data_IF_932403808005
#
_entry.id   IF_932403808005
#
_cell.length_a   1.000
_cell.length_b   1.000
_cell.length_c   1.000
_cell.angle_alpha   90.00
_cell.angle_beta   90.00
_cell.angle_gamma   90.00
#
_symmetry.space_group_name_H-M   'P 1'
#
loop_
_entity.id
_entity.type
_entity.pdbx_description
1 polymer ?
#
# COMPACT_ATOMS: atom_id res chain seq x y z
N UNK A 1 44.23 -13.96 13.93
CA UNK A 1 43.14 -14.03 15.50
C UNK A 1 42.74 -12.03 15.11
N UNK A 2 41.21 -12.42 15.25
CA UNK A 2 40.74 -11.21 15.44
C UNK A 2 41.10 -11.08 16.88
N UNK A 3 41.45 -9.66 17.05
CA UNK A 3 41.51 -9.42 18.14
C UNK A 3 40.13 -8.86 19.00
N UNK A 4 40.15 -8.46 20.48
CA UNK A 4 38.94 -8.29 21.10
C UNK A 4 38.47 -6.84 20.88
N UNK A 5 39.56 -5.72 20.23
CA UNK A 5 39.22 -4.19 19.90
C UNK A 5 38.73 -4.27 18.49
N UNK A 6 39.29 -5.06 17.70
CA UNK A 6 38.67 -5.49 16.01
C UNK A 6 37.49 -6.06 16.34
N UNK A 7 37.03 -6.82 17.37
CA UNK A 7 35.30 -7.42 17.37
C UNK A 7 34.60 -6.47 18.07
N UNK A 8 35.01 -5.86 18.76
CA UNK A 8 34.08 -5.02 19.14
C UNK A 8 33.85 -3.65 18.25
N UNK A 9 34.86 -3.71 17.47
CA UNK A 9 34.58 -2.77 16.06
C UNK A 9 33.25 -2.81 15.44
N UNK A 10 33.43 -4.32 14.93
CA UNK A 10 32.56 -5.13 14.17
C UNK A 10 31.04 -4.88 14.69
N UNK A 11 30.78 -5.24 15.94
CA UNK A 11 29.58 -5.02 16.50
C UNK A 11 29.26 -3.98 16.97
N UNK A 12 29.48 -2.69 16.38
CA UNK A 12 29.29 -1.78 16.32
C UNK A 12 28.48 -0.75 17.30
N UNK A 13 28.49 -1.36 18.93
CA UNK A 13 27.75 -0.91 19.86
C UNK A 13 28.98 -0.79 20.64
N UNK A 14 28.75 0.30 21.15
CA UNK A 14 29.65 1.60 21.94
C UNK A 14 29.67 1.35 23.58
N UNK A 15 30.17 1.89 24.60
CA UNK A 15 30.38 1.41 25.95
C UNK A 15 29.87 -0.02 26.31
N UNK A 16 30.74 -1.14 25.56
CA UNK A 16 30.36 -2.51 26.77
C UNK A 16 31.92 -2.97 26.44
N UNK A 17 32.28 -3.80 27.16
CA UNK A 17 33.27 -4.97 27.42
C UNK A 17 33.23 -6.04 26.96
N UNK A 18 33.82 -6.80 26.18
CA UNK A 18 34.10 -8.25 25.61
C UNK A 18 34.60 -8.82 26.74
N UNK A 19 34.19 -9.72 27.54
CA UNK A 19 34.77 -10.25 28.23
C UNK A 19 35.33 -11.73 28.36
N UNK A 20 34.44 -12.70 27.15
CA UNK A 20 35.12 -13.49 26.79
C UNK A 20 34.25 -13.95 25.30
N UNK A 21 35.12 -15.08 24.34
CA UNK A 21 34.16 -15.64 23.62
C UNK A 21 33.90 -16.97 23.40
N UNK A 22 33.41 -17.34 22.84
CA UNK A 22 32.44 -19.08 23.18
C UNK A 22 32.13 -19.26 21.96
N UNK A 23 32.39 -20.08 20.76
CA UNK A 23 32.28 -20.60 20.00
C UNK A 23 31.70 -22.40 20.49
N UNK A 24 30.26 -22.31 20.11
CA UNK A 24 29.61 -23.32 20.72
C UNK A 24 29.75 -24.48 19.87
N UNK A 25 29.80 -24.09 18.71
CA UNK A 25 29.54 -25.24 17.32
C UNK A 25 30.12 -24.37 16.03
N UNK A 26 30.66 -25.43 14.90
CA UNK A 26 30.73 -24.80 14.12
C UNK A 26 29.85 -23.31 13.29
N UNK A 27 28.58 -22.92 13.85
CA UNK A 27 27.89 -22.05 13.37
C UNK A 27 27.68 -20.97 14.42
N UNK A 28 28.35 -21.05 15.48
CA UNK A 28 27.42 -20.45 16.44
C UNK A 28 28.72 -19.58 17.37
N UNK A 29 28.45 -18.33 17.83
CA UNK A 29 29.62 -17.22 18.44
C UNK A 29 28.73 -16.89 19.82
N UNK A 30 29.06 -17.32 21.00
CA UNK A 30 28.77 -16.41 22.03
C UNK A 30 29.38 -15.13 22.21
N UNK A 31 29.20 -14.00 22.78
CA UNK A 31 30.15 -12.61 22.83
C UNK A 31 29.32 -12.63 24.51
N UNK A 32 30.11 -12.87 25.71
CA UNK A 32 30.05 -12.59 26.83
C UNK A 32 30.28 -11.09 27.03
N UNK A 33 29.29 -10.03 27.09
CA UNK A 33 29.84 -8.62 27.53
C UNK A 33 29.63 -8.34 28.58
N UNK A 34 30.24 -6.90 28.67
CA UNK A 34 29.18 -6.43 30.26
C UNK A 34 29.13 -4.95 29.65
N UNK A 35 27.86 -4.02 30.18
CA UNK A 35 28.06 -2.66 30.13
C UNK A 35 28.96 -1.82 30.92
N UNK A 36 29.71 -0.78 30.08
CA UNK A 36 30.45 0.33 30.55
C UNK A 36 29.31 1.27 30.96
N UNK A 37 28.46 1.34 30.60
CA UNK A 37 27.29 2.28 30.86
C UNK A 37 27.38 2.62 32.29
N UNK A 38 26.83 3.52 33.05
CA UNK A 38 26.46 3.59 34.14
C UNK A 38 24.90 4.67 34.74
N UNK A 39 24.29 4.06 35.75
CA UNK A 39 22.56 4.90 35.66
C UNK A 39 21.81 4.36 34.97
N UNK A 40 20.36 4.80 35.59
CA UNK A 40 19.23 4.40 34.82
C UNK A 40 18.33 5.39 35.06
N UNK A 41 17.12 5.57 34.63
CA UNK A 41 15.84 6.27 34.60
C UNK A 41 14.97 5.45 36.13
N UNK A 42 14.83 5.69 37.21
CA UNK A 42 13.63 5.07 37.78
C UNK A 42 12.36 5.01 37.10
N UNK A 43 12.14 3.42 37.02
CA UNK A 43 10.77 3.34 35.97
C UNK A 43 9.14 3.97 36.94
N UNK A 44 9.51 4.33 38.01
CA UNK A 44 8.14 4.96 39.27
C UNK A 44 8.30 6.52 39.08
N UNK A 45 9.38 6.96 39.17
CA UNK A 45 9.41 8.50 39.28
C UNK A 45 10.03 9.31 37.98
N UNK A 46 10.72 8.28 37.07
CA UNK A 46 11.58 8.84 35.81
C UNK A 46 12.95 9.72 35.96
N UNK A 47 13.16 9.49 37.51
CA UNK A 47 14.62 10.40 37.98
C UNK A 47 15.59 9.52 37.96
N UNK A 48 16.78 10.29 37.45
CA UNK A 48 18.17 9.57 37.50
C UNK A 48 18.70 8.66 38.35
N UNK A 49 18.78 7.49 38.55
CA UNK A 49 19.44 6.92 39.65
C UNK A 49 20.39 6.29 38.96
N UNK A 50 21.53 6.18 40.07
CA UNK A 50 23.34 5.89 40.03
C UNK A 50 23.51 4.73 40.97
N UNK A 51 22.68 4.36 42.12
CA UNK A 51 23.11 3.64 43.51
C UNK A 51 22.73 2.03 42.57
N UNK A 52 23.78 1.00 42.68
CA UNK A 52 24.36 0.38 42.33
C UNK A 52 23.59 -0.75 43.26
N UNK A 53 23.08 -1.56 42.42
CA UNK A 53 22.13 -2.43 43.28
C UNK A 53 22.30 -4.38 42.78
N UNK A 54 23.58 -4.61 41.86
CA UNK A 54 23.64 -6.04 41.56
C UNK A 54 23.08 -5.97 40.06
N UNK A 55 23.72 -7.22 39.52
CA UNK A 55 22.70 -7.82 38.32
C UNK A 55 21.27 -8.35 38.18
N UNK A 56 21.12 -7.98 37.22
CA UNK A 56 19.61 -8.90 36.64
C UNK A 56 19.71 -10.20 35.88
N UNK A 57 18.93 -10.77 35.82
CA UNK A 57 19.38 -12.34 34.87
C UNK A 57 19.96 -11.55 33.78
N UNK A 58 20.91 -12.76 33.66
CA UNK A 58 21.61 -13.13 32.14
C UNK A 58 20.89 -13.58 31.02
N UNK A 59 20.16 -12.45 30.03
CA UNK A 59 20.01 -12.58 28.73
C UNK A 59 20.76 -12.35 27.55
N UNK A 60 20.38 -13.29 26.55
CA UNK A 60 21.24 -13.88 25.30
C UNK A 60 20.32 -13.04 24.14
N UNK A 61 21.00 -12.26 23.53
CA UNK A 61 20.24 -11.38 22.38
C UNK A 61 20.85 -11.75 21.09
N UNK A 62 20.38 -12.22 20.15
CA UNK A 62 20.18 -12.72 18.31
C UNK A 62 21.23 -10.95 17.98
N UNK A 63 22.17 -10.98 17.87
CA UNK A 63 22.44 -9.92 17.03
C UNK A 63 23.39 -10.10 15.37
N UNK A 64 23.92 -9.23 14.57
CA UNK A 64 23.96 -9.98 12.99
C UNK A 64 25.23 -10.67 12.77
N UNK A 65 24.92 -11.67 12.00
CA UNK A 65 25.98 -13.02 11.51
C UNK A 65 27.44 -11.96 11.71
N UNK A 66 28.23 -12.47 11.78
CA UNK A 66 29.87 -12.94 11.69
C UNK A 66 30.07 -13.43 10.65
N UNK A 67 30.68 -13.17 9.58
CA UNK A 67 31.12 -14.13 8.74
C UNK A 67 30.55 -16.05 8.22
N UNK A 68 29.04 -15.29 8.45
CA UNK A 68 28.07 -16.47 8.50
C UNK A 68 27.95 -17.71 9.70
N UNK A 69 28.53 -16.61 10.74
CA UNK A 69 28.65 -17.72 12.03
C UNK A 69 27.18 -16.07 12.80
N UNK A 70 26.27 -17.38 13.42
CA UNK A 70 25.31 -17.02 14.28
C UNK A 70 25.88 -16.39 15.02
N UNK A 71 25.20 -15.05 15.85
CA UNK A 71 26.05 -14.36 17.01
C UNK A 71 25.33 -14.16 17.73
N UNK A 72 25.33 -14.22 18.97
CA UNK A 72 24.47 -13.94 20.49
C UNK A 72 25.19 -13.08 21.92
N UNK A 73 24.92 -12.09 21.50
CA UNK A 73 25.34 -11.09 22.88
C UNK A 73 24.75 -11.77 24.23
N UNK A 74 25.70 -11.78 24.84
CA UNK A 74 25.60 -12.51 26.38
C UNK A 74 25.76 -11.55 27.26
N UNK A 75 24.69 -11.00 28.33
CA UNK A 75 24.66 -9.51 28.69
C UNK A 75 23.99 -10.28 30.19
N UNK A 76 24.40 -9.51 31.66
CA UNK A 76 23.72 -9.37 32.38
C UNK A 76 23.74 -7.88 33.13
N UNK A 77 22.40 -7.16 32.34
CA UNK A 77 22.25 -5.82 33.04
C UNK A 77 22.09 -5.52 34.51
N UNK A 78 23.27 -3.86 34.63
CA UNK A 78 23.48 -3.82 36.01
C UNK A 78 21.79 -3.41 36.48
N UNK A 79 21.37 -3.13 37.93
CA UNK A 79 20.41 -2.66 38.34
C UNK A 79 20.42 -1.38 38.80
N UNK A 80 19.77 -0.79 39.39
CA UNK A 80 20.14 0.33 40.24
C UNK A 80 18.70 0.61 40.84
N UNK A 81 19.05 1.07 42.58
CA UNK A 81 18.16 1.08 43.16
C UNK A 81 17.93 2.73 43.56
N UNK A 82 16.39 3.50 43.50
CA UNK A 82 15.96 4.60 43.55
C UNK A 82 15.82 4.69 44.97
N UNK A 83 16.97 6.03 45.76
CA UNK A 83 16.65 6.12 46.97
C UNK A 83 15.27 7.00 47.27
N UNK A 84 14.43 7.64 46.09
CA UNK A 84 13.26 8.73 46.42
C UNK A 84 11.96 7.97 46.17
N UNK A 85 12.20 7.23 45.87
CA UNK A 85 10.20 6.34 45.89
C UNK A 85 10.64 5.63 46.92
N UNK A 86 9.07 5.30 47.67
CA UNK A 86 8.70 4.31 48.47
C UNK A 86 9.32 3.27 48.25
N UNK A 87 9.24 2.06 49.08
CA UNK A 87 9.80 1.19 48.55
C UNK A 87 11.29 0.61 47.96
N UNK A 88 12.16 1.68 47.67
CA UNK A 88 13.83 1.77 47.34
C UNK A 88 13.62 1.20 45.82
N UNK A 89 12.03 1.13 45.25
CA UNK A 89 12.26 0.54 43.46
C UNK A 89 13.26 -0.06 43.18
N UNK A 90 13.69 -0.84 42.38
CA UNK A 90 14.74 -1.63 41.20
C UNK A 90 14.71 -1.31 39.78
N UNK A 91 15.57 -0.50 39.22
CA UNK A 91 15.44 -0.67 37.79
C UNK A 91 16.45 -1.36 37.04
N UNK A 92 16.35 -1.85 36.21
CA UNK A 92 17.32 -2.39 35.14
C UNK A 92 17.72 -1.38 34.24
N UNK A 93 19.09 -1.58 33.84
CA UNK A 93 19.98 -0.34 33.17
C UNK A 93 18.64 -0.24 31.46
N UNK A 94 19.13 0.81 31.10
CA UNK A 94 18.13 0.97 29.89
C UNK A 94 19.76 0.92 28.74
N UNK A 95 19.95 -0.23 27.68
CA UNK A 95 20.82 -0.08 26.63
C UNK A 95 19.66 0.31 25.31
N UNK A 96 20.57 1.17 24.72
CA UNK A 96 19.89 1.53 23.61
C UNK A 96 20.31 0.87 22.31
N UNK A 97 21.10 -0.59 22.39
CA UNK A 97 21.28 -1.14 21.54
C UNK A 97 20.07 -2.67 21.24
N UNK A 98 19.02 -2.66 22.58
CA UNK A 98 17.91 -3.78 21.88
C UNK A 98 16.76 -3.29 23.57
N UNK A 99 15.56 -3.35 22.82
CA UNK A 99 14.95 -3.16 23.43
C UNK A 99 14.47 -4.31 24.65
N UNK A 100 14.26 -3.85 25.64
CA UNK A 100 13.34 -4.86 26.80
C UNK A 100 12.57 -5.60 26.67
N UNK A 101 12.84 -7.11 26.54
CA UNK A 101 11.83 -8.28 26.01
C UNK A 101 12.26 -8.61 24.52
N UNK A 102 12.88 -8.18 24.25
CA UNK A 102 13.31 -8.42 22.81
C UNK A 102 14.79 -9.32 23.09
N UNK A 103 14.63 -10.54 22.49
CA UNK A 103 15.74 -11.72 22.01
C UNK A 103 16.38 -11.02 21.03
N UNK A 104 16.54 -9.94 20.59
CA UNK A 104 17.31 -9.52 19.23
C UNK A 104 17.86 -7.80 19.53
N UNK A 105 18.95 -7.80 19.06
CA UNK A 105 19.53 -6.55 19.10
C UNK A 105 18.68 -5.77 18.01
N UNK A 106 18.48 -4.01 18.65
CA UNK A 106 18.54 -3.34 17.53
C UNK A 106 18.51 -3.13 16.59
N UNK A 107 20.03 -3.75 15.93
CA UNK A 107 20.23 -3.65 14.80
C UNK A 107 20.06 -5.20 14.13
N UNK A 108 19.95 -6.00 14.76
CA UNK A 108 19.40 -7.49 13.86
C UNK A 108 17.95 -7.57 13.56
N UNK A 109 17.19 -6.96 14.59
CA UNK A 109 15.87 -5.91 14.13
C UNK A 109 15.63 -5.28 12.91
N UNK A 110 15.92 -4.08 12.28
CA UNK A 110 16.38 -3.55 11.60
C UNK A 110 16.78 -4.45 10.08
N UNK A 111 17.51 -5.58 10.49
CA UNK A 111 17.98 -6.52 9.61
C UNK A 111 17.18 -7.45 8.76
N UNK A 112 16.46 -7.70 10.05
CA UNK A 112 15.12 -8.92 9.80
C UNK A 112 14.22 -7.41 8.70
N UNK A 113 13.77 -6.68 9.43
CA UNK A 113 12.80 -5.69 8.51
C UNK A 113 13.80 -5.31 7.52
N UNK A 114 14.53 -5.61 6.88
CA UNK A 114 15.41 -5.10 5.76
C UNK A 114 15.16 -6.35 4.65
N UNK A 115 15.09 -7.16 5.51
CA UNK A 115 14.96 -8.64 4.37
C UNK A 115 13.46 -9.04 3.94
N UNK A 116 12.21 -8.49 4.95
CA UNK A 116 10.77 -8.42 4.86
C UNK A 116 10.52 -7.66 3.97
N UNK A 117 11.28 -6.67 3.14
CA UNK A 117 10.93 -5.88 2.04
C UNK A 117 10.80 -6.79 0.63
N UNK A 118 9.58 -6.38 0.29
CA UNK A 118 9.28 -7.68 -0.74
C UNK A 118 9.35 -9.07 -0.50
N UNK A 119 9.63 -9.56 0.39
CA UNK A 119 9.55 -11.20 0.57
C UNK A 119 8.18 -11.40 1.69
N UNK A 120 8.37 -12.10 2.32
CA UNK A 120 7.21 -13.38 3.60
C UNK A 120 7.84 -13.45 4.82
N UNK A 121 7.33 -13.69 5.87
CA UNK A 121 7.34 -13.90 7.06
C UNK A 121 8.01 -15.25 6.70
N UNK A 122 7.57 -16.33 5.91
CA UNK A 122 8.13 -17.58 5.64
C UNK A 122 9.53 -17.84 5.28
N UNK A 123 9.86 -16.92 4.07
CA UNK A 123 11.41 -16.86 3.67
C UNK A 123 12.13 -16.43 4.36
N UNK A 124 11.62 -14.92 5.41
CA UNK A 124 12.94 -14.62 6.43
C UNK A 124 13.22 -15.35 7.59
N UNK A 125 12.00 -15.93 7.84
CA UNK A 125 12.13 -17.36 8.63
C UNK A 125 13.09 -18.33 8.66
N UNK A 126 13.23 -18.65 7.36
CA UNK A 126 13.56 -20.11 6.98
C UNK A 126 15.17 -19.21 6.70
N UNK A 127 15.50 -17.95 6.17
CA UNK A 127 16.59 -17.54 5.97
C UNK A 127 17.55 -16.89 7.03
N UNK A 128 16.97 -17.00 7.98
CA UNK A 128 17.45 -15.92 9.38
C UNK A 128 17.17 -17.48 10.56
N UNK A 129 16.52 -18.33 10.53
CA UNK A 129 16.49 -19.68 11.53
C UNK A 129 15.55 -18.60 12.60
N UNK A 130 14.79 -18.02 12.40
CA UNK A 130 13.37 -17.31 13.38
C UNK A 130 12.18 -17.92 13.55
N UNK A 131 11.41 -18.13 14.47
CA UNK A 131 9.90 -18.31 14.35
C UNK A 131 9.23 -17.15 13.28
N UNK A 132 8.39 -17.49 12.64
CA UNK A 132 7.04 -16.28 12.14
C UNK A 132 6.98 -15.39 12.76
N UNK A 133 6.15 -15.88 14.21
CA UNK A 133 5.89 -15.43 15.53
C UNK A 133 6.65 -13.96 15.79
N UNK A 134 8.22 -14.52 15.86
CA UNK A 134 8.91 -13.64 16.54
C UNK A 134 9.30 -12.26 15.83
N UNK A 135 9.25 -12.95 14.46
CA UNK A 135 9.48 -11.73 13.23
C UNK A 135 8.12 -10.92 13.07
N UNK A 136 6.49 -11.67 12.94
CA UNK A 136 5.93 -10.64 13.50
C UNK A 136 5.97 -9.81 14.66
N UNK A 137 6.67 -10.32 15.42
CA UNK A 137 6.68 -9.51 17.23
C UNK A 137 7.48 -7.65 16.67
N UNK A 138 8.72 -8.63 16.17
CA UNK A 138 9.42 -7.00 15.68
C UNK A 138 8.78 -6.29 14.62
N UNK A 139 7.85 -6.72 13.71
CA UNK A 139 7.11 -5.91 12.93
C UNK A 139 6.17 -5.07 13.87
N UNK A 140 5.22 -5.35 14.73
CA UNK A 140 4.65 -4.93 15.25
C UNK A 140 4.61 -3.88 16.13
N UNK A 141 6.15 -3.98 16.81
CA UNK A 141 6.99 -3.27 17.40
C UNK A 141 7.13 -2.02 16.98
N UNK A 142 7.79 -2.08 15.80
CA UNK A 142 8.55 -1.06 14.95
C UNK A 142 7.46 -0.26 13.59
N UNK A 143 6.49 -1.30 13.28
CA UNK A 143 5.07 -0.43 12.81
C UNK A 143 3.94 -0.30 13.08
N UNK A 144 4.28 0.87 13.84
CA UNK A 144 2.62 1.38 14.18
C UNK A 144 1.44 1.05 12.95
N UNK A 145 0.18 0.74 13.54
CA UNK A 145 -0.92 0.74 12.45
C UNK A 145 -1.68 2.06 12.49
N UNK A 146 -1.56 2.80 13.61
CA UNK A 146 -1.95 4.47 13.69
C UNK A 146 -0.68 5.20 13.05
N UNK A 147 -1.51 5.88 12.34
CA UNK A 147 -0.75 7.04 11.39
C UNK A 147 -0.35 8.11 12.37
N UNK A 148 0.95 8.63 12.68
CA UNK A 148 1.25 9.88 13.52
C UNK A 148 1.05 11.16 12.56
N UNK A 149 0.18 11.63 13.16
CA UNK A 149 -0.26 12.87 12.05
C UNK A 149 0.46 14.10 12.29
N UNK A 150 1.05 14.05 13.45
CA UNK A 150 2.35 15.33 14.13
C UNK A 150 3.49 15.11 12.65
N UNK A 151 4.03 14.89 12.02
CA UNK A 151 5.32 15.21 11.32
C UNK A 151 4.48 15.65 9.61
N UNK A 152 3.14 15.82 9.55
CA UNK A 152 2.46 15.71 8.29
C UNK A 152 1.88 17.05 8.06
N UNK A 153 2.11 18.06 7.28
CA UNK A 153 2.01 19.47 6.83
C UNK A 153 0.74 19.31 5.56
N UNK A 154 0.35 18.59 5.12
CA UNK A 154 -0.48 18.62 4.41
C UNK A 154 -0.72 17.33 3.26
N UNK A 155 -1.99 17.04 3.29
CA UNK A 155 -2.61 15.95 2.59
C UNK A 155 -2.76 16.18 1.07
N UNK A 156 -3.41 17.45 1.07
CA UNK A 156 -4.17 17.80 -0.33
C UNK A 156 -4.70 16.82 -1.45
N UNK A 157 -4.18 15.55 -1.70
CA UNK A 157 -5.35 14.76 -2.48
C UNK A 157 -5.60 13.84 -1.34
N UNK A 158 -6.39 13.56 -1.01
CA UNK A 158 -6.82 11.59 -0.26
C UNK A 158 -7.38 10.67 -1.57
N UNK A 159 -7.01 9.26 -1.69
CA UNK A 159 -7.62 8.21 -2.77
C UNK A 159 -8.20 7.63 -1.70
N UNK A 160 -9.19 6.87 -1.72
CA UNK A 160 -9.67 5.95 -1.19
C UNK A 160 -10.32 4.70 -2.59
N UNK A 161 -10.09 3.60 -1.81
CA UNK A 161 -10.98 2.66 -2.68
C UNK A 161 -11.38 0.86 -2.00
N UNK A 162 -11.38 0.20 -2.64
CA UNK A 162 -11.87 -1.13 -2.01
C UNK A 162 -11.15 -2.37 -2.72
N UNK A 163 -10.62 -3.29 -1.88
CA UNK A 163 -9.74 -4.22 -1.84
C UNK A 163 -10.45 -5.94 -1.20
N UNK A 164 -10.72 -6.87 -1.86
CA UNK A 164 -11.59 -8.08 -1.15
C UNK A 164 -10.28 -8.70 -0.46
N UNK A 165 -10.87 -8.98 0.77
CA UNK A 165 -9.39 -9.81 1.54
C UNK A 165 -9.46 -11.07 1.56
N UNK A 166 -10.54 -11.99 0.84
CA UNK A 166 -10.96 -12.72 0.53
C UNK A 166 -11.50 -13.30 -0.94
N UNK A 167 -11.07 -14.01 -1.45
CA UNK A 167 -11.28 -14.55 -3.00
C UNK A 167 -12.89 -15.00 -3.20
N UNK A 168 -13.58 -14.57 -3.43
CA UNK A 168 -15.23 -15.31 -3.58
C UNK A 168 -15.97 -14.62 -2.16
N UNK A 169 -15.21 -14.10 -1.41
CA UNK A 169 -16.23 -13.82 -0.20
C UNK A 169 -16.82 -11.78 0.00
N UNK A 170 -17.33 -11.58 0.63
CA UNK A 170 -17.80 -10.43 0.75
C UNK A 170 -16.60 -9.31 1.62
N UNK A 171 -16.03 -9.61 2.18
CA UNK A 171 -15.37 -9.26 2.73
C UNK A 171 -14.43 -7.99 1.87
N UNK A 172 -14.70 -7.10 2.35
CA UNK A 172 -13.90 -5.89 1.62
C UNK A 172 -13.25 -5.01 2.74
N UNK A 173 -12.33 -4.62 2.19
CA UNK A 173 -11.49 -3.33 3.15
C UNK A 173 -11.56 -2.28 2.33
N UNK A 174 -11.73 -1.13 2.91
CA UNK A 174 -11.43 0.56 2.24
C UNK A 174 -10.27 0.85 2.59
N UNK A 175 -9.21 1.10 1.74
CA UNK A 175 -8.14 1.57 1.81
C UNK A 175 -8.27 3.16 1.40
N UNK A 176 -7.83 3.92 2.30
CA UNK A 176 -7.18 5.33 1.98
C UNK A 176 -6.08 5.55 2.07
N UNK A 177 -5.75 6.71 1.29
CA UNK A 177 -4.21 6.69 0.55
C UNK A 177 -3.98 8.33 0.60
N UNK A 178 -2.73 8.79 0.74
CA UNK A 178 -2.59 10.36 0.35
C UNK A 178 -1.00 10.56 -0.24
N UNK A 179 -1.05 11.91 -1.29
CA UNK A 179 0.11 11.95 -1.47
C UNK A 179 0.88 12.64 0.24
N UNK A 180 2.20 12.60 0.17
CA UNK A 180 2.74 13.30 1.30
C UNK A 180 4.23 13.00 1.64
N UNK A 181 4.20 15.03 1.20
CA UNK A 181 5.84 15.11 0.61
C UNK A 181 6.28 14.37 -0.56
N UNK A 182 5.03 14.54 -1.63
CA UNK A 182 5.69 13.34 -2.55
C UNK A 182 5.47 12.00 -3.06
N UNK A 183 5.41 11.59 -1.71
CA UNK A 183 5.33 9.94 -1.57
C UNK A 183 3.94 9.58 -1.27
N UNK A 184 3.67 8.13 -1.99
CA UNK A 184 2.24 7.64 -1.66
C UNK A 184 1.79 6.79 -0.21
N UNK A 185 1.84 7.35 0.43
CA UNK A 185 1.14 6.77 1.63
C UNK A 185 0.10 5.81 2.27
N UNK A 186 0.03 4.77 2.46
CA UNK A 186 -1.33 4.35 3.34
C UNK A 186 -1.89 4.92 4.50
N UNK A 187 -2.87 5.26 4.99
CA UNK A 187 -3.16 6.24 6.03
C UNK A 187 -4.28 5.70 6.89
N UNK A 188 -5.10 4.73 6.10
CA UNK A 188 -5.90 3.77 6.52
C UNK A 188 -6.55 2.84 6.06
N UNK A 189 -6.78 1.74 6.42
CA UNK A 189 -7.45 0.42 6.43
C UNK A 189 -8.40 0.09 7.03
N UNK A 190 -9.94 0.63 6.59
CA UNK A 190 -11.46 0.23 7.22
C UNK A 190 -12.01 -1.20 7.18
N UNK A 191 -12.24 -1.82 8.11
CA UNK A 191 -12.99 -2.72 8.11
C UNK A 191 -13.87 -2.88 7.05
N UNK A 192 -14.92 -1.69 7.17
CA UNK A 192 -15.64 -1.60 6.42
C UNK A 192 -15.85 -0.46 5.14
N UNK A 193 -16.47 -0.89 3.83
CA UNK A 193 -16.49 0.34 2.99
C UNK A 193 -17.91 0.79 3.29
N UNK A 194 -18.42 1.38 4.66
CA UNK A 194 -20.06 1.78 4.68
C UNK A 194 -19.60 3.24 4.67
N UNK A 195 -20.59 4.15 4.73
CA UNK A 195 -20.40 5.28 4.52
C UNK A 195 -19.78 5.79 6.07
N UNK A 196 -20.59 5.55 7.28
CA UNK A 196 -20.21 5.93 8.79
C UNK A 196 -18.59 5.02 8.90
N UNK A 197 -18.53 4.70 8.70
CA UNK A 197 -17.21 4.03 8.75
C UNK A 197 -16.01 4.80 8.38
N UNK A 198 -16.49 5.00 6.59
CA UNK A 198 -15.31 6.44 5.90
C UNK A 198 -15.74 7.46 6.40
N UNK A 199 -16.29 8.05 6.78
CA UNK A 199 -16.63 9.34 7.73
C UNK A 199 -16.17 10.06 8.65
N UNK A 200 -15.64 8.53 9.97
CA UNK A 200 -15.64 8.61 11.12
C UNK A 200 -14.26 8.48 10.65
N UNK A 201 -13.68 7.89 10.07
CA UNK A 201 -11.66 7.92 9.93
C UNK A 201 -11.63 9.38 9.07
N UNK A 202 -12.20 9.76 8.13
CA UNK A 202 -12.16 10.87 7.73
C UNK A 202 -12.61 12.42 8.72
N UNK A 203 -13.40 11.77 9.79
CA UNK A 203 -13.19 12.94 11.02
C UNK A 203 -11.89 12.45 11.75
N UNK A 204 -11.25 11.54 12.26
CA UNK A 204 -10.25 11.41 12.91
C UNK A 204 -8.96 11.87 12.46
N UNK A 205 -8.99 12.32 11.32
CA UNK A 205 -7.87 13.25 11.06
C UNK A 205 -7.83 14.47 11.32
N UNK A 206 -6.70 15.07 11.67
CA UNK A 206 -6.88 16.14 12.60
C UNK A 206 -7.21 17.73 11.82
N UNK A 207 -8.17 18.04 12.35
CA UNK A 207 -8.83 19.52 11.76
C UNK A 207 -7.57 20.37 10.80
N UNK A 208 -6.50 20.60 11.51
CA UNK A 208 -5.32 21.14 10.67
C UNK A 208 -5.46 20.46 9.28
N UNK A 209 -4.99 19.28 8.90
CA UNK A 209 -5.13 18.16 8.04
C UNK A 209 -6.16 18.03 7.01
N UNK A 210 -7.20 18.35 7.83
CA UNK A 210 -8.51 18.19 7.14
C UNK A 210 -8.84 19.65 5.85
N UNK A 211 -8.05 20.87 6.33
CA UNK A 211 -8.62 21.74 5.79
C UNK A 211 -7.59 22.11 4.26
N UNK A 212 -6.31 21.11 4.36
CA UNK A 212 -5.34 20.92 3.21
C UNK A 212 -5.94 20.38 2.34
N UNK A 213 -7.06 19.52 2.52
CA UNK A 213 -7.43 18.64 1.60
C UNK A 213 -7.98 19.32 0.26
N UNK A 214 -8.14 19.05 -0.58
CA UNK A 214 -8.10 20.01 -1.76
C UNK A 214 -9.07 18.85 -3.19
N UNK A 215 -8.93 17.48 -2.99
CA UNK A 215 -9.46 16.82 -3.78
C UNK A 215 -9.07 15.16 -3.23
N UNK A 216 -10.47 14.64 -3.11
CA UNK A 216 -11.29 13.00 -2.30
C UNK A 216 -10.83 12.16 -4.16
N UNK A 217 -10.10 11.56 -4.50
CA UNK A 217 -9.92 10.15 -5.37
C UNK A 217 -10.84 8.83 -5.00
N UNK A 218 -12.04 8.31 -6.06
CA UNK A 218 -12.77 7.45 -5.31
C UNK A 218 -13.08 6.65 -6.69
N UNK A 219 -14.11 5.77 -6.74
CA UNK A 219 -14.95 4.92 -7.55
C UNK A 219 -15.91 5.83 -7.33
N UNK A 220 -17.10 5.09 -7.83
CA UNK A 220 -18.33 5.99 -7.76
C UNK A 220 -19.01 5.49 -6.61
N UNK A 221 -18.84 4.56 -5.98
CA UNK A 221 -19.77 4.52 -4.65
C UNK A 221 -20.03 5.55 -3.59
N UNK A 222 -21.41 5.42 -3.77
CA UNK A 222 -21.85 6.47 -3.47
C UNK A 222 -21.81 6.80 -1.76
N UNK A 223 -21.45 6.03 -0.90
CA UNK A 223 -20.77 5.91 0.30
C UNK A 223 -19.58 6.69 0.78
N UNK A 224 -18.98 6.52 -0.25
CA UNK A 224 -17.22 6.85 0.07
C UNK A 224 -17.55 8.68 -0.97
N UNK A 225 -18.48 8.85 -1.80
CA UNK A 225 -18.73 10.63 -2.10
C UNK A 225 -19.10 11.05 -1.11
N UNK A 226 -20.43 10.76 -0.40
CA UNK A 226 -21.27 11.03 0.90
C UNK A 226 -20.80 11.52 2.04
N UNK A 227 -19.41 10.63 2.14
CA UNK A 227 -18.71 10.74 3.65
C UNK A 227 -17.73 11.64 3.54
N UNK A 228 -17.25 12.09 2.06
CA UNK A 228 -16.19 13.15 1.78
C UNK A 228 -16.78 14.58 2.15
N UNK A 229 -18.32 14.21 0.92
CA UNK A 229 -19.04 15.02 0.90
C UNK A 229 -19.42 16.13 2.67
N UNK A 230 -19.68 15.15 3.45
CA UNK A 230 -20.63 15.23 4.39
C UNK A 230 -18.88 15.92 5.28
N UNK A 231 -17.81 15.76 5.57
CA UNK A 231 -17.04 15.82 6.20
C UNK A 231 -15.85 17.12 5.78
N UNK A 232 -15.10 17.12 4.04
CA UNK A 232 -14.98 17.93 3.65
C UNK A 232 -15.92 19.27 2.92
N UNK A 233 -16.83 19.23 2.68
CA UNK A 233 -17.65 20.11 2.15
C UNK A 233 -17.59 20.54 1.15
N UNK A 234 -18.17 21.76 0.37
CA UNK A 234 -18.05 21.90 -1.07
C UNK A 234 -17.00 22.23 -1.89
N UNK A 235 -16.06 22.74 -0.85
CA UNK A 235 -14.69 23.47 -1.65
C UNK A 235 -13.62 22.47 -1.66
N UNK A 236 -14.03 21.30 -1.60
CA UNK A 236 -13.35 19.86 -1.58
C UNK A 236 -14.17 19.16 -3.11
N UNK A 237 -12.96 18.98 -4.09
CA UNK A 237 -13.23 18.31 -5.36
C UNK A 237 -13.34 16.69 -5.19
N UNK A 238 -14.68 15.94 -5.49
CA UNK A 238 -14.72 14.62 -5.31
C UNK A 238 -14.24 14.30 -6.81
N UNK A 239 -13.32 13.56 -7.09
CA UNK A 239 -12.78 13.03 -7.90
C UNK A 239 -13.35 11.49 -8.76
N UNK A 240 -14.29 11.17 -9.64
CA UNK A 240 -14.27 9.79 -10.11
C UNK A 240 -12.88 9.33 -10.71
N UNK A 241 -12.55 8.06 -9.98
CA UNK A 241 -11.24 7.52 -11.00
C UNK A 241 -11.53 7.05 -12.41
N UNK A 242 -10.82 7.35 -13.15
CA UNK A 242 -10.81 7.25 -15.09
C UNK A 242 -10.71 5.92 -15.07
N UNK A 243 -10.19 5.08 -14.32
CA UNK A 243 -9.98 3.66 -15.17
C UNK A 243 -11.36 2.92 -14.37
N UNK A 244 -12.41 3.55 -13.31
CA UNK A 244 -13.76 2.67 -12.93
C UNK A 244 -14.73 3.52 -14.50
N UNK A 245 -14.32 5.38 -14.55
CA UNK A 245 -14.90 5.30 -15.49
C UNK A 245 -14.76 5.00 -17.01
N UNK A 246 -13.49 4.82 -17.66
CA UNK A 246 -13.38 3.96 -18.44
C UNK A 246 -13.58 2.14 -18.82
N UNK A 247 -13.71 1.35 -17.35
CA UNK A 247 -14.07 0.78 -17.60
C UNK A 247 -15.88 0.38 -17.89
N UNK A 248 -16.74 1.45 -17.42
CA UNK A 248 -18.05 1.41 -17.75
C UNK A 248 -18.52 1.67 -19.27
N UNK A 249 -17.59 2.46 -20.26
CA UNK A 249 -18.26 2.44 -21.29
C UNK A 249 -17.45 1.90 -22.04
N UNK A 250 -16.45 1.01 -21.76
CA UNK A 250 -15.47 -0.11 -22.80
C UNK A 250 -16.42 -1.92 -22.54
N UNK A 251 -16.97 -1.25 -21.50
CA UNK A 251 -17.87 -2.32 -20.89
C UNK A 251 -19.61 -2.71 -22.18
N UNK A 252 -20.06 -1.38 -22.21
CA UNK A 252 -20.91 -1.18 -22.84
C UNK A 252 -20.07 -1.82 -24.90
N UNK A 253 -19.44 -1.69 -24.86
CA UNK A 253 -18.61 -2.06 -26.64
C UNK A 253 -18.60 -3.52 -26.42
N UNK A 254 -18.02 -4.14 -25.06
CA UNK A 254 -17.93 -5.58 -25.11
C UNK A 254 -19.10 -5.79 -25.46
N UNK A 255 -20.05 -5.45 -24.80
CA UNK A 255 -21.52 -6.19 -24.37
C UNK A 255 -22.14 -6.37 -26.01
N UNK A 256 -21.50 -5.09 -26.93
CA UNK A 256 -22.50 -4.94 -28.45
C UNK A 256 -21.53 -6.01 -29.17
N UNK A 257 -19.96 -6.08 -28.57
CA UNK A 257 -19.11 -6.99 -29.64
C UNK A 257 -19.73 -8.47 -29.68
N UNK A 258 -19.79 -8.56 -28.10
CA UNK A 258 -20.55 -9.94 -27.82
C UNK A 258 -21.70 -10.63 -28.55
N UNK A 259 -22.90 -9.78 -28.83
CA UNK A 259 -23.99 -9.82 -29.61
C UNK A 259 -23.58 -9.83 -31.20
N UNK A 260 -23.15 -9.00 -31.45
CA UNK A 260 -22.74 -8.94 -32.95
C UNK A 260 -21.27 -10.19 -33.23
N UNK A 261 -20.85 -11.03 -32.63
CA UNK A 261 -19.93 -11.50 -33.07
C UNK A 261 -21.07 -13.21 -32.87
N UNK A 262 -21.92 -12.90 -32.40
CA UNK A 262 -23.12 -14.20 -32.37
C UNK A 262 -23.52 -14.53 -33.39
N UNK A 263 -24.04 -12.90 -33.84
CA UNK A 263 -24.64 -12.66 -35.51
C UNK A 263 -23.90 -13.42 -36.78
N UNK A 264 -22.69 -12.92 -36.15
CA UNK A 264 -21.37 -12.76 -37.21
C UNK A 264 -21.17 -14.33 -37.73
N UNK A 265 -21.43 -15.23 -36.50
CA UNK A 265 -21.26 -16.40 -36.33
C UNK A 265 -22.35 -17.51 -37.22
N UNK A 266 -23.53 -16.32 -37.62
CA UNK A 266 -24.33 -17.26 -37.82
C UNK A 266 -24.77 -17.19 -39.65
N UNK A 267 -23.94 -16.00 -39.66
CA UNK A 267 -24.44 -15.36 -41.12
C UNK A 267 -22.48 -15.03 -41.65
N UNK A 268 -22.22 -15.59 -41.50
CA UNK A 268 -20.64 -16.01 -41.89
C UNK A 268 -20.10 -17.03 -42.34
N UNK A 269 -19.70 -17.57 -43.27
CA UNK A 269 -18.45 -19.04 -43.54
C UNK A 269 -17.69 -18.58 -42.27
N UNK A 270 -17.43 -20.39 -42.03
CA UNK A 270 -16.53 -20.54 -40.89
C UNK A 270 -15.23 -20.29 -41.32
N UNK A 271 -14.89 -20.15 -42.38
CA UNK A 271 -13.47 -19.37 -42.93
C UNK A 271 -13.44 -17.67 -42.11
N UNK A 272 -14.70 -16.96 -43.31
CA UNK A 272 -14.59 -15.61 -42.85
C UNK A 272 -14.78 -15.51 -41.12
N UNK A 273 -15.54 -16.09 -40.21
CA UNK A 273 -15.74 -16.03 -38.95
C UNK A 273 -14.31 -16.46 -38.48
N UNK A 274 -13.18 -17.62 -38.51
CA UNK A 274 -12.11 -17.81 -37.88
C UNK A 274 -10.92 -16.50 -37.91
N UNK A 275 -11.34 -15.84 -39.46
CA UNK A 275 -10.34 -14.74 -39.62
C UNK A 275 -10.77 -13.40 -38.41
N UNK A 276 -11.69 -13.61 -38.24
CA UNK A 276 -12.22 -12.68 -36.76
C UNK A 276 -11.34 -13.24 -35.28
N UNK A 277 -10.67 -14.30 -35.59
CA UNK A 277 -10.25 -14.88 -34.23
C UNK A 277 -9.63 -13.60 -33.25
N UNK A 278 -9.71 -13.70 -32.17
CA UNK A 278 -9.01 -12.75 -31.08
C UNK A 278 -9.54 -11.47 -31.15
N UNK A 279 -11.15 -11.21 -31.73
CA UNK A 279 -11.15 -10.16 -31.72
C UNK A 279 -11.68 -9.40 -31.06
N UNK A 280 -12.13 -10.19 -29.73
CA UNK A 280 -12.27 -9.97 -28.34
C UNK A 280 -11.30 -9.21 -27.36
N UNK A 281 -9.89 -9.31 -28.02
CA UNK A 281 -8.67 -8.32 -27.18
C UNK A 281 -8.55 -7.20 -28.06
N UNK A 282 -8.87 -7.27 -29.31
CA UNK A 282 -8.24 -6.27 -30.21
C UNK A 282 -9.01 -4.96 -29.89
N UNK A 283 -10.69 -5.38 -30.05
CA UNK A 283 -11.98 -4.01 -29.67
C UNK A 283 -11.14 -3.40 -28.41
N UNK A 284 -10.54 -3.83 -27.10
CA UNK A 284 -10.27 -3.66 -26.24
C UNK A 284 -9.04 -2.63 -26.32
N UNK A 285 -8.10 -2.86 -26.92
CA UNK A 285 -7.06 -2.25 -27.50
C UNK A 285 -7.35 -0.91 -28.01
N UNK A 286 -6.56 0.43 -27.67
CA UNK A 286 -6.39 1.81 -28.29
C UNK A 286 -5.76 1.61 -29.81
N UNK A 287 -6.07 1.90 -31.07
CA UNK A 287 -5.85 2.03 -31.86
C UNK A 287 -4.31 1.90 -32.55
N UNK A 288 -3.78 2.73 -31.48
CA UNK A 288 -2.24 3.21 -31.76
C UNK A 288 -1.13 1.95 -31.79
N UNK A 289 -1.92 0.79 -30.00
CA UNK A 289 -1.49 -0.28 -29.01
C UNK A 289 -1.27 -1.06 -30.31
N UNK A 290 -2.59 -1.39 -31.59
CA UNK A 290 -2.67 -2.46 -32.12
C UNK A 290 -0.87 -2.05 -33.32
N UNK A 291 -0.72 -4.22 -33.26
CA UNK A 291 0.03 -4.39 -34.10
C UNK A 291 -0.87 -4.35 -35.90
N UNK A 292 0.08 -4.83 -37.18
CA UNK A 292 -0.64 -4.72 -38.31
C UNK A 292 -1.16 -5.46 -38.43
N UNK A 293 -1.41 -7.01 -37.85
CA UNK A 293 -2.14 -8.28 -37.90
C UNK A 293 -3.36 -7.64 -37.41
N UNK A 294 -2.99 -7.01 -36.34
CA UNK A 294 -4.33 -7.00 -35.39
C UNK A 294 -5.33 -5.91 -35.83
N UNK A 295 -4.49 -4.43 -36.45
CA UNK A 295 -5.54 -3.86 -37.23
C UNK A 295 -6.12 -4.50 -38.61
N UNK A 296 -5.45 -5.25 -39.35
CA UNK A 296 -6.09 -6.29 -40.34
C UNK A 296 -7.61 -6.78 -40.11
N UNK A 297 -7.85 -7.50 -38.96
CA UNK A 297 -8.75 -8.30 -38.10
C UNK A 297 -9.49 -7.44 -37.61
N UNK A 298 -9.33 -5.72 -37.16
CA UNK A 298 -10.20 -4.96 -36.52
C UNK A 298 -11.04 -4.52 -37.93
N UNK A 299 -10.03 -4.15 -39.14
CA UNK A 299 -10.54 -3.19 -39.95
C UNK A 299 -12.09 -4.53 -40.79
N UNK A 300 -11.42 -5.88 -40.68
CA UNK A 300 -12.79 -7.37 -41.23
C UNK A 300 -13.63 -6.97 -40.38
N UNK A 301 -13.62 -7.16 -38.98
CA UNK A 301 -14.78 -6.59 -38.00
C UNK A 301 -15.45 -5.75 -38.51
N UNK A 302 -14.87 -4.66 -38.84
CA UNK A 302 -15.74 -2.88 -38.97
C UNK A 302 -16.53 -3.29 -40.30
N UNK A 303 -15.96 -4.31 -41.38
CA UNK A 303 -16.59 -4.36 -42.83
C UNK A 303 -18.09 -5.23 -42.46
N UNK A 304 -17.88 -6.17 -41.58
CA UNK A 304 -18.69 -6.86 -40.57
C UNK A 304 -19.63 -6.66 -40.35
N UNK A 305 -19.15 -5.46 -39.26
CA UNK A 305 -20.03 -4.47 -38.53
C UNK A 305 -19.58 -3.37 -38.41
N UNK A 306 -20.44 -2.93 -39.33
CA UNK A 306 -20.70 -1.27 -39.33
C UNK A 306 -20.75 -0.67 -37.63
N UNK A 307 -21.81 -1.07 -36.44
CA UNK A 307 -21.52 -1.17 -35.29
C UNK A 307 -21.39 -0.90 -34.39
N UNK A 308 -20.04 -2.39 -34.47
CA UNK A 308 -19.15 -2.04 -33.84
C UNK A 308 -17.74 -1.15 -33.97
N UNK A 309 -17.76 -0.60 -35.68
CA UNK A 309 -17.18 0.31 -35.96
C UNK A 309 -17.22 1.33 -35.23
N UNK A 310 -18.13 2.09 -35.53
CA UNK A 310 -18.97 2.81 -34.62
C UNK A 310 -18.44 2.95 -32.79
N UNK A 311 -19.29 1.75 -32.32
CA UNK A 311 -19.12 2.28 -30.84
C UNK A 311 -17.83 2.14 -30.36
N UNK A 312 -16.97 1.51 -31.15
CA UNK A 312 -15.37 1.39 -31.18
C UNK A 312 -14.86 3.32 -31.34
N UNK A 313 -14.89 3.80 -32.46
CA UNK A 313 -14.56 5.08 -33.08
C UNK A 313 -14.96 5.91 -31.96
N UNK A 314 -16.35 6.44 -31.38
CA UNK A 314 -16.92 6.39 -30.00
C UNK A 314 -16.15 6.45 -29.13
N UNK A 315 -15.58 4.94 -28.17
CA UNK A 315 -15.21 4.78 -27.48
C UNK A 315 -13.53 5.69 -27.16
N UNK A 316 -13.09 5.44 -28.55
CA UNK A 316 -11.39 6.25 -28.76
C UNK A 316 -12.11 7.54 -28.75
N UNK A 317 -12.78 8.05 -29.40
CA UNK A 317 -12.96 9.56 -29.20
C UNK A 317 -13.58 10.01 -27.55
N UNK A 318 -13.70 9.21 -26.96
CA UNK A 318 -13.88 9.60 -25.52
C UNK A 318 -12.79 9.45 -24.74
N UNK A 319 -11.83 8.19 -25.08
CA UNK A 319 -10.67 7.98 -24.74
C UNK A 319 -9.72 9.38 -24.89
N UNK A 320 -9.59 9.74 -26.11
CA UNK A 320 -9.01 10.75 -26.53
C UNK A 320 -9.19 12.26 -25.85
N UNK A 321 -10.53 12.74 -25.93
CA UNK A 321 -11.19 13.92 -24.77
C UNK A 321 -10.63 13.97 -23.37
N UNK A 322 -10.30 12.47 -23.06
CA UNK A 322 -9.84 12.55 -21.60
C UNK A 322 -8.00 12.59 -21.21
N UNK A 323 -7.36 11.99 -22.33
CA UNK A 323 -6.22 12.52 -22.60
C UNK A 323 -5.70 13.63 -22.97
N UNK A 324 -6.55 14.43 -23.82
CA UNK A 324 -5.87 15.85 -24.28
C UNK A 324 -5.83 16.59 -22.94
N UNK A 325 -4.75 17.90 -23.29
CA UNK A 325 -4.58 18.91 -22.23
C UNK A 325 -5.66 19.58 -22.30
N UNK A 326 -7.15 19.58 -21.51
CA UNK A 326 -7.86 20.79 -21.55
C UNK A 326 -8.21 20.62 -20.26
N UNK A 327 -8.43 22.15 -20.16
CA UNK A 327 -9.11 22.64 -18.91
C UNK A 327 -10.65 22.12 -18.34
N UNK A 328 -11.20 22.06 -17.28
CA UNK A 328 -12.68 21.17 -17.10
C UNK A 328 -13.78 22.20 -17.91
N UNK A 329 -13.65 23.06 -18.08
CA UNK A 329 -14.70 23.60 -18.73
C UNK A 329 -14.68 23.62 -20.54
N UNK A 330 -13.61 23.11 -20.71
CA UNK A 330 -13.21 22.77 -21.83
C UNK A 330 -14.06 21.12 -21.95
N UNK A 331 -13.11 20.32 -20.99
CA UNK A 331 -13.77 18.68 -21.18
C UNK A 331 -14.81 18.31 -20.96
N UNK A 332 -15.66 19.48 -20.24
CA UNK A 332 -17.11 19.20 -20.15
C UNK A 332 -17.69 19.52 -21.25
N UNK A 333 -17.43 20.68 -21.71
CA UNK A 333 -18.10 21.04 -23.66
C UNK A 333 -17.65 19.52 -24.58
N UNK A 334 -16.40 19.02 -24.48
CA UNK A 334 -15.90 17.95 -25.76
C UNK A 334 -17.39 16.52 -24.88
N UNK A 335 -17.27 16.52 -24.11
CA UNK A 335 -17.93 15.43 -23.17
C UNK A 335 -19.20 15.72 -23.67
N UNK A 336 -19.97 16.94 -23.53
CA UNK A 336 -21.31 17.08 -24.04
C UNK A 336 -21.10 16.60 -25.36
N UNK A 337 -20.48 17.18 -26.45
CA UNK A 337 -20.10 17.24 -27.97
C UNK A 337 -20.04 15.59 -28.00
N UNK A 338 -19.91 14.86 -27.29
CA UNK A 338 -19.64 13.22 -27.29
C UNK A 338 -21.01 12.67 -27.15
N UNK A 339 -21.86 13.15 -26.06
CA UNK A 339 -22.95 12.78 -25.64
C UNK A 339 -23.70 13.02 -26.98
N UNK A 340 -23.37 13.88 -27.59
CA UNK A 340 -24.35 14.53 -28.76
C UNK A 340 -24.36 13.73 -29.87
N UNK A 341 -22.86 12.69 -30.39
CA UNK A 341 -22.50 12.19 -31.24
C UNK A 341 -22.95 10.49 -31.01
N UNK A 342 -23.32 10.37 -29.48
CA UNK A 342 -23.66 8.82 -29.43
C UNK A 342 -25.16 8.93 -29.32
N UNK A 343 -25.79 9.69 -29.44
CA UNK A 343 -27.46 10.22 -29.22
C UNK A 343 -27.63 10.06 -30.89
N UNK A 344 -26.51 10.58 -31.72
CA UNK A 344 -27.30 10.56 -33.43
C UNK A 344 -26.60 9.39 -33.51
N UNK A 345 -25.83 8.45 -33.37
CA UNK A 345 -25.59 6.94 -34.04
C UNK A 345 -26.92 6.07 -33.38
N UNK A 346 -27.43 6.33 -32.38
CA UNK A 346 -28.71 5.73 -31.85
C UNK A 346 -27.82 4.10 -31.06
N UNK A 347 -26.90 4.26 -31.41
CA UNK A 347 -25.91 3.06 -30.21
C UNK A 347 -26.88 2.80 -28.88
N UNK A 348 -27.35 2.02 -28.42
CA UNK A 348 -27.62 1.60 -27.18
C UNK A 348 -26.45 0.67 -25.96
N UNK A 349 -25.65 0.82 -26.32
CA UNK A 349 -24.39 0.28 -25.81
C UNK A 349 -23.84 1.48 -24.88
N UNK A 350 -24.31 2.36 -25.27
CA UNK A 350 -23.49 3.42 -24.11
C UNK A 350 -24.70 3.88 -23.08
N UNK A 351 -26.12 3.47 -23.09
CA UNK A 351 -26.85 3.90 -22.32
C UNK A 351 -26.86 4.05 -20.81
N UNK A 352 -25.99 2.71 -20.29
CA UNK A 352 -25.84 2.93 -18.87
C UNK A 352 -24.66 3.60 -18.64
N UNK A 353 -23.61 4.06 -19.36
CA UNK A 353 -22.38 4.82 -19.15
C UNK A 353 -23.23 6.43 -19.27
N UNK A 354 -24.02 6.90 -19.97
CA UNK A 354 -24.59 7.86 -20.27
C UNK A 354 -25.12 8.71 -18.99
N UNK A 355 -26.02 7.04 -18.10
CA UNK A 355 -26.80 7.29 -17.01
C UNK A 355 -25.97 8.01 -15.79
N UNK A 356 -24.92 7.31 -15.95
CA UNK A 356 -24.24 7.53 -14.77
C UNK A 356 -23.21 8.45 -15.21
N UNK A 357 -22.90 8.73 -15.81
CA UNK A 357 -22.32 10.54 -16.67
C UNK A 357 -23.08 11.45 -16.23
N UNK A 358 -24.62 11.64 -16.09
CA UNK A 358 -25.57 12.53 -15.75
C UNK A 358 -25.30 12.36 -14.34
N UNK A 359 -25.69 11.34 -13.71
CA UNK A 359 -26.14 11.32 -12.03
C UNK A 359 -24.57 11.95 -11.60
N UNK A 360 -22.98 11.15 -11.99
CA UNK A 360 -21.83 12.20 -11.57
C UNK A 360 -21.61 13.17 -12.49
N UNK A 361 -21.98 13.59 -12.96
CA UNK A 361 -21.32 14.51 -13.99
C UNK A 361 -20.21 15.57 -13.38
N UNK A 362 -20.43 16.00 -12.11
CA UNK A 362 -18.76 17.11 -10.99
C UNK A 362 -17.90 15.86 -11.17
N UNK A 363 -18.55 14.78 -10.29
CA UNK A 363 -17.29 13.75 -9.98
C UNK A 363 -16.48 13.34 -11.33
N UNK A 364 -16.81 13.13 -12.07
CA UNK A 364 -16.52 12.45 -13.40
C UNK A 364 -15.73 13.84 -14.21
N UNK A 365 -16.31 14.85 -14.16
CA UNK A 365 -15.83 15.99 -14.69
C UNK A 365 -14.65 16.82 -14.17
N UNK A 366 -14.65 16.68 -12.67
CA UNK A 366 -13.49 16.99 -12.11
C UNK A 366 -12.14 16.25 -12.17
N UNK A 367 -12.10 15.05 -13.07
CA UNK A 367 -10.83 14.67 -13.37
C UNK A 367 -10.05 15.86 -14.17
N UNK A 368 -10.19 17.16 -14.78
CA UNK A 368 -9.72 17.43 -15.48
C UNK A 368 -9.34 18.77 -14.72
N UNK A 369 -9.35 18.63 -13.64
CA UNK A 369 -9.01 19.98 -12.53
C UNK A 369 -7.50 19.42 -12.43
N UNK A 370 -7.32 18.31 -12.26
CA UNK A 370 -6.14 17.41 -11.71
C UNK A 370 -6.12 15.73 -12.14
N UNK A 371 -4.81 15.94 -13.28
CA UNK A 371 -4.93 14.57 -13.45
C UNK A 371 -4.11 13.42 -13.00
N UNK A 372 -3.59 14.16 -12.24
CA UNK A 372 -2.59 13.12 -11.82
C UNK A 372 -3.30 12.38 -10.62
N UNK A 373 -4.80 12.80 -10.02
CA UNK A 373 -5.65 12.01 -9.22
C UNK A 373 -5.80 10.58 -9.05
N UNK A 374 -5.96 9.91 -10.32
CA UNK A 374 -6.55 8.58 -10.14
C UNK A 374 -5.77 7.59 -10.55
N UNK A 375 -4.45 7.56 -11.08
CA UNK A 375 -3.37 6.43 -11.21
C UNK A 375 -2.62 6.18 -10.24
N UNK A 376 -2.83 7.34 -9.46
CA UNK A 376 -1.97 6.31 -8.35
C UNK A 376 -2.86 5.27 -7.03
N UNK A 377 -4.49 5.95 -7.16
CA UNK A 377 -4.88 4.87 -6.04
C UNK A 377 -5.13 3.42 -7.31
N UNK A 378 -4.82 3.35 -8.37
CA UNK A 378 -4.58 2.03 -9.37
C UNK A 378 -3.47 1.49 -9.12
N UNK A 379 -2.37 1.95 -9.06
CA UNK A 379 -1.05 1.76 -8.94
C UNK A 379 -0.62 0.74 -7.42
N UNK A 380 -0.98 1.51 -6.76
CA UNK A 380 -1.38 1.46 -5.05
C UNK A 380 -2.16 -0.12 -4.97
N UNK A 381 -3.37 -0.51 -5.47
CA UNK A 381 -3.82 -1.48 -5.07
C UNK A 381 -3.79 -2.40 -6.11
N UNK A 382 -2.92 -2.20 -7.50
CA UNK A 382 -2.45 -3.85 -8.23
C UNK A 382 -0.74 -4.23 -7.02
N UNK A 383 -0.24 -2.82 -6.77
CA UNK A 383 0.79 -3.43 -5.98
C UNK A 383 0.37 -4.08 -4.60
N UNK A 384 -1.08 -3.86 -3.65
CA UNK A 384 -1.38 -4.25 -2.74
C UNK A 384 -1.87 -5.88 -2.73
N UNK A 385 -2.57 -5.94 -4.10
CA UNK A 385 -2.66 -7.11 -4.95
C UNK A 385 -1.74 -8.21 -4.83
N UNK A 386 -0.88 -7.49 -5.35
CA UNK A 386 0.64 -8.59 -5.35
C UNK A 386 1.13 -8.54 -4.06
N UNK A 387 1.41 -8.15 -3.12
CA UNK A 387 1.80 -8.01 -1.40
C UNK A 387 0.56 -9.16 -1.04
N UNK A 388 -0.86 -8.97 -1.35
CA UNK A 388 -1.60 -10.38 -0.81
C UNK A 388 -1.68 -11.40 -1.09
N UNK A 389 -1.11 -11.45 -2.64
CA UNK A 389 -0.90 -13.51 -3.48
C UNK A 389 0.79 -13.49 -2.70
N UNK A 390 1.55 -13.01 -2.92
CA UNK A 390 2.80 -13.16 -2.35
C UNK A 390 2.73 -13.81 -0.94
N UNK A 391 2.02 -12.90 -0.14
CA UNK A 391 2.05 -13.45 1.59
C UNK A 391 0.40 -14.64 1.41
N UNK A 392 0.30 -15.28 0.36
CA UNK A 392 -0.71 -16.17 0.48
C UNK A 392 -2.26 -15.89 1.14
N UNK A 393 -2.54 -14.73 0.87
CA UNK A 393 -3.63 -14.18 1.92
C UNK A 393 -3.53 -13.51 3.30
N UNK A 394 -2.83 -12.51 3.02
CA UNK A 394 -3.17 -11.80 4.47
C UNK A 394 -4.75 -11.49 5.17
N UNK A 395 -5.24 -12.14 5.86
CA UNK A 395 -6.70 -12.01 6.61
C UNK A 395 -6.64 -11.00 7.78
N UNK A 396 -6.05 -10.77 8.34
CA UNK A 396 -5.35 -9.75 9.38
C UNK A 396 -5.26 -8.26 8.67
N UNK A 397 -6.34 -7.41 8.98
CA UNK A 397 -5.69 -5.72 8.65
C UNK A 397 -4.73 -4.97 9.17
N UNK A 398 -4.13 -5.27 10.46
CA UNK A 398 -3.39 -4.85 10.67
C UNK A 398 -1.92 -5.10 10.21
N UNK A 399 -1.83 -6.44 10.11
CA UNK A 399 -0.96 -7.53 9.47
C UNK A 399 -0.63 -6.71 7.95
N UNK A 400 -1.69 -6.83 7.10
CA UNK A 400 -1.73 -5.87 5.64
C UNK A 400 -1.36 -4.50 6.07
N UNK A 401 -1.72 -3.76 6.88
CA UNK A 401 -1.02 -2.07 6.46
C UNK A 401 0.15 -2.37 6.97
N UNK A 402 0.94 -3.51 8.19
CA UNK A 402 2.00 -3.21 8.51
C UNK A 402 2.78 -3.71 6.85
N UNK A 403 2.46 -4.84 6.22
CA UNK A 403 3.23 -5.65 5.09
C UNK A 403 3.24 -4.04 3.95
N UNK A 404 2.17 -3.43 3.66
CA UNK A 404 1.93 -2.73 2.78
C UNK A 404 2.51 -1.58 3.02
N UNK A 405 2.85 -0.59 3.82
CA UNK A 405 3.86 0.14 4.62
C UNK A 405 5.21 -0.52 4.42
N UNK A 406 5.49 -1.77 4.94
CA UNK A 406 6.94 -2.01 4.42
C UNK A 406 7.34 -1.95 3.32
N UNK A 407 6.82 -3.00 2.24
CA UNK A 407 6.90 -2.89 1.27
C UNK A 407 6.44 -1.32 0.27
N UNK A 408 6.26 -0.46 0.93
CA UNK A 408 6.13 1.21 0.11
C UNK A 408 7.27 1.78 1.10
N UNK A 409 7.59 2.01 2.04
CA UNK A 409 8.46 2.80 2.89
C UNK A 409 9.09 2.39 3.50
N UNK A 410 9.25 0.94 3.85
CA UNK A 410 10.41 0.23 4.47
C UNK A 410 11.74 0.67 4.05
N UNK A 411 11.95 0.53 2.13
CA UNK A 411 13.69 0.85 2.48
C UNK A 411 13.83 2.72 2.75
N UNK A 412 13.42 3.35 2.41
CA UNK A 412 13.65 4.81 3.88
C UNK A 412 13.98 4.75 4.88
N UNK A 413 12.93 3.80 5.49
CA UNK A 413 13.12 3.74 7.02
C UNK A 413 13.87 2.84 7.80
N UNK A 414 14.59 1.63 6.84
CA UNK A 414 15.19 0.39 7.71
C UNK A 414 16.30 0.20 6.78
N UNK A 415 16.86 0.85 5.31
CA UNK A 415 17.73 0.70 4.77
C UNK A 415 19.16 1.18 5.26
#
# INVERSE_FOLDING_TARGET
>A
MIDKEQLLSLLGISEIEIERVVIENPKTIKIHIKSLKDGSHCHGCGKAINCFHGYGPEIELRHLPILGYKVYLVIRPKRYRCEICEGRLTTSQVLDWYTPKSAMTTAYEQDVMRALINSTLQDVSLKYDLGTAAIQEVVDRLIETKVNWTPIAALNVIGIDEIALKKGHRDFVAIVSAYIDGELRVIGLLAERTKAAVRDFFLSIPKRLRRTVKMVCSDLYLGFIAAAKSVFGPRVAICADRFHVAKLYRQGVDDLRKKEMKRLRQSLSKEAYDALKNAHWIVRKSRHELTADERRILNRLFQHSPRIREAYELCEALTAIYDAPVSKGQGKRKIRGWMQRVANSQLTCFNRFLKTLNSHWEEITNYFIDRRTSGFVEGLNNKIKVIKRRCYGITNRDHLFQRVYLDLNGHARFA
#
